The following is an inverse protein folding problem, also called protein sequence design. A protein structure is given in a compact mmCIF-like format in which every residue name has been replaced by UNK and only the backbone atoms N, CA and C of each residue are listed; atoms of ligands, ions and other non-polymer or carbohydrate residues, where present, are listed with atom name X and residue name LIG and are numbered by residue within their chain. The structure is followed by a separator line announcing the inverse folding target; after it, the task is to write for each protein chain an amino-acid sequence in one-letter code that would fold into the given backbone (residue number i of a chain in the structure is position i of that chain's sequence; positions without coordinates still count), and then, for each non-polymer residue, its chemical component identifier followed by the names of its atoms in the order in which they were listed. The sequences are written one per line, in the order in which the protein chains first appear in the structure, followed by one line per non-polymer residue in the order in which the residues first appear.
data_IF_280222835351
#
_entry.id   IF_280222835351
#
_cell.length_a   1.000
_cell.length_b   1.000
_cell.length_c   1.000
_cell.angle_alpha   90.00
_cell.angle_beta   90.00
_cell.angle_gamma   90.00
#
_symmetry.space_group_name_H-M   'P 1'
#
loop_
_entity.id
_entity.type
_entity.pdbx_description
1 polymer ?
#
# COMPACT_ATOMS: atom_id res chain seq x y z
N UNK A 1 -8.52 -23.05 2.63
CA UNK A 1 -9.18 -22.45 1.32
C UNK A 1 -7.94 -22.32 0.34
N UNK A 2 -8.24 -22.71 -0.91
CA UNK A 2 -7.65 -22.64 -2.02
C UNK A 2 -7.37 -20.99 -2.33
N UNK A 3 -6.34 -20.95 -2.17
CA UNK A 3 -5.61 -19.04 -2.29
C UNK A 3 -5.19 -19.49 -3.31
N UNK A 4 -5.79 -18.47 -4.87
CA UNK A 4 -5.43 -18.61 -6.35
C UNK A 4 -5.11 -17.19 -6.45
N UNK A 5 -3.98 -17.32 -7.57
CA UNK A 5 -3.75 -15.62 -8.38
C UNK A 5 -4.20 -16.13 -9.47
N UNK A 6 -4.77 -16.71 -10.30
CA UNK A 6 -4.91 -17.03 -11.53
C UNK A 6 -6.35 -16.12 -11.83
N UNK A 7 -7.17 -15.36 -11.40
CA UNK A 7 -7.94 -14.58 -11.51
C UNK A 7 -7.21 -12.57 -11.93
N UNK A 8 -5.84 -12.88 -11.53
CA UNK A 8 -5.03 -11.71 -11.70
C UNK A 8 -4.01 -11.96 -13.09
N UNK A 9 -3.86 -12.93 -13.65
CA UNK A 9 -3.32 -13.48 -14.80
C UNK A 9 -3.29 -12.28 -16.10
N UNK A 10 -2.84 -11.38 -16.68
CA UNK A 10 -3.10 -10.73 -17.45
C UNK A 10 -3.24 -9.11 -17.04
N UNK A 11 -3.38 -8.80 -15.84
CA UNK A 11 -4.04 -8.01 -14.94
C UNK A 11 -3.10 -6.77 -15.06
N UNK A 12 -3.00 -5.28 -14.86
CA UNK A 12 -2.51 -4.35 -14.58
C UNK A 12 -2.56 -4.10 -12.84
N UNK A 13 -1.35 -3.85 -12.19
CA UNK A 13 -1.54 -3.27 -10.75
C UNK A 13 -0.19 -2.18 -11.01
N UNK A 14 -0.91 -1.09 -10.67
CA UNK A 14 -0.11 0.00 -9.97
C UNK A 14 0.47 -0.42 -8.70
N UNK A 15 1.92 -0.14 -8.12
CA UNK A 15 2.23 0.21 -6.90
C UNK A 15 2.91 1.15 -6.82
N UNK A 16 2.79 2.28 -5.93
CA UNK A 16 3.80 3.30 -5.57
C UNK A 16 4.65 3.19 -4.59
N UNK A 17 5.77 3.84 -4.85
CA UNK A 17 7.04 3.62 -4.24
C UNK A 17 7.70 2.43 -4.36
N UNK A 18 8.01 1.85 -5.25
CA UNK A 18 8.03 0.53 -5.68
C UNK A 18 9.97 0.89 -6.07
N UNK A 19 10.17 1.91 -5.95
CA UNK A 19 12.18 1.92 -5.58
C UNK A 19 12.47 1.13 -4.93
N UNK A 20 11.92 0.55 -3.48
CA UNK A 20 12.55 -0.14 -2.19
C UNK A 20 11.82 -0.69 -1.40
N UNK A 21 11.95 -1.17 -0.13
CA UNK A 21 11.50 -1.61 0.75
C UNK A 21 10.30 -2.43 0.65
N UNK A 22 9.00 -2.17 0.84
CA UNK A 22 8.10 -3.04 0.99
C UNK A 22 7.08 -3.18 -0.75
N UNK A 23 7.50 -1.69 -1.48
CA UNK A 23 6.76 -1.66 -2.74
C UNK A 23 7.77 -2.33 -3.50
N UNK A 24 8.45 -2.38 -3.80
CA UNK A 24 9.80 -3.33 -4.58
C UNK A 24 9.41 -4.70 -4.19
N UNK A 25 9.51 -5.11 -2.79
CA UNK A 25 8.86 -6.64 -2.31
C UNK A 25 7.79 -6.97 -3.05
N UNK A 26 6.56 -5.98 -3.51
CA UNK A 26 5.25 -6.56 -3.70
C UNK A 26 5.29 -6.17 -4.92
N UNK A 27 6.14 -5.76 -6.15
CA UNK A 27 6.59 -5.97 -7.60
C UNK A 27 7.38 -7.04 -7.63
N UNK A 28 7.99 -7.03 -7.41
CA UNK A 28 8.92 -8.90 -6.99
C UNK A 28 7.96 -10.22 -7.33
N UNK A 29 7.61 -9.94 -6.06
CA UNK A 29 6.74 -11.34 -5.70
C UNK A 29 5.62 -11.23 -6.72
N UNK A 30 4.73 -10.13 -7.31
CA UNK A 30 3.62 -10.90 -7.81
C UNK A 30 4.44 -10.92 -9.68
N UNK A 31 5.46 -10.74 -9.82
CA UNK A 31 5.87 -10.28 -10.80
C UNK A 31 6.54 -12.40 -11.01
N UNK A 32 6.76 -12.86 -10.36
CA UNK A 32 7.38 -14.53 -9.71
C UNK A 32 6.32 -15.02 -9.78
N UNK A 33 5.38 -14.57 -9.04
CA UNK A 33 3.96 -15.63 -9.20
C UNK A 33 3.19 -15.31 -10.46
N UNK A 34 3.26 -14.82 -10.93
CA UNK A 34 2.47 -14.60 -12.26
C UNK A 34 3.34 -15.38 -13.80
N UNK A 35 4.04 -16.04 -13.17
CA UNK A 35 5.17 -16.33 -14.42
C UNK A 35 5.70 -15.70 -15.59
N UNK A 36 4.78 -14.72 -16.02
CA UNK A 36 4.84 -13.99 -17.27
C UNK A 36 4.72 -12.67 -16.85
N UNK A 37 4.80 -11.94 -15.45
CA UNK A 37 4.49 -10.82 -15.62
C UNK A 37 5.69 -9.75 -16.08
N UNK A 38 5.34 -8.76 -16.31
CA UNK A 38 6.31 -7.69 -16.80
C UNK A 38 6.21 -6.06 -15.56
N UNK A 39 7.39 -5.85 -15.53
CA UNK A 39 7.71 -4.72 -14.42
C UNK A 39 7.88 -3.59 -15.80
N UNK A 40 7.18 -2.51 -15.33
CA UNK A 40 7.47 -1.06 -16.04
C UNK A 40 7.67 -0.17 -15.03
N UNK A 41 8.99 0.61 -15.02
CA UNK A 41 9.17 1.27 -14.20
C UNK A 41 8.36 3.20 -14.78
N UNK A 42 8.37 3.75 -13.86
CA UNK A 42 7.37 5.17 -14.35
C UNK A 42 7.95 5.99 -13.00
N UNK A 43 8.69 6.84 -13.51
CA UNK A 43 9.07 7.84 -12.53
C UNK A 43 7.85 8.81 -11.97
N UNK A 44 7.70 9.13 -11.02
CA UNK A 44 6.20 9.42 -10.80
C UNK A 44 6.51 10.51 -9.05
N UNK A 45 6.98 11.78 -9.38
CA UNK A 45 6.99 12.42 -8.11
C UNK A 45 5.60 12.53 -7.34
N UNK A 46 5.35 11.68 -6.32
CA UNK A 46 3.87 11.46 -5.68
C UNK A 46 3.20 12.73 -5.23
N UNK A 47 4.42 13.88 -4.81
CA UNK A 47 4.00 15.25 -4.31
C UNK A 47 3.53 16.08 -5.68
N UNK A 48 3.49 15.90 -6.71
CA UNK A 48 3.13 16.54 -7.97
C UNK A 48 2.31 15.74 -8.38
N UNK A 49 0.62 16.47 -8.29
CA UNK A 49 -0.33 16.19 -9.28
C UNK A 49 -0.34 16.13 -10.70
N UNK A 50 0.45 16.25 -11.27
CA UNK A 50 0.89 16.68 -13.02
C UNK A 50 1.35 15.09 -13.24
N UNK A 51 2.66 14.97 -12.02
CA UNK A 51 3.25 13.83 -12.64
C UNK A 51 2.62 12.59 -12.14
N UNK A 52 1.22 12.62 -11.07
CA UNK A 52 0.78 11.34 -10.57
C UNK A 52 -0.11 11.27 -12.02
N UNK A 53 -0.65 12.09 -12.99
CA UNK A 53 -1.73 11.92 -13.88
C UNK A 53 -1.20 11.75 -14.99
N UNK A 54 0.21 12.13 -15.09
CA UNK A 54 1.07 11.75 -16.17
C UNK A 54 1.30 9.91 -16.65
N UNK A 55 1.64 9.93 -14.94
CA UNK A 55 1.57 8.20 -14.74
C UNK A 55 0.19 7.34 -15.14
N UNK A 56 -0.86 7.98 -14.66
CA UNK A 56 -1.91 7.03 -14.77
C UNK A 56 -2.44 7.14 -16.13
N UNK A 57 -1.77 8.15 -17.28
CA UNK A 57 -1.90 8.41 -18.44
C UNK A 57 -1.43 7.26 -19.17
N UNK A 58 -0.26 7.12 -19.22
CA UNK A 58 0.98 6.52 -19.22
C UNK A 58 0.20 5.11 -19.43
N UNK A 59 0.14 4.99 -17.95
CA UNK A 59 -0.74 3.21 -17.95
C UNK A 59 -1.83 3.05 -18.94
N UNK A 60 -2.89 3.50 -19.21
CA UNK A 60 -3.85 3.47 -19.87
C UNK A 60 -3.66 3.61 -21.45
N UNK A 61 -2.43 4.01 -22.05
CA UNK A 61 -2.17 4.54 -23.08
C UNK A 61 -1.55 3.19 -23.13
N UNK A 62 -0.78 2.47 -22.56
CA UNK A 62 0.13 1.60 -22.76
C UNK A 62 -0.05 0.36 -22.07
N UNK A 63 -0.94 -0.41 -20.80
CA UNK A 63 -1.24 -1.27 -20.36
C UNK A 63 -2.55 -1.60 -20.21
N UNK A 64 -3.47 -0.90 -20.39
CA UNK A 64 -5.05 -0.36 -20.69
C UNK A 64 -5.77 -0.13 -18.81
N UNK A 65 -6.47 -1.26 -18.62
CA UNK A 65 -7.42 -0.41 -17.83
C UNK A 65 -6.73 -1.04 -15.94
N UNK A 66 -6.84 -0.41 -15.02
CA UNK A 66 -5.86 -0.35 -13.75
C UNK A 66 -6.95 -1.42 -12.99
N UNK A 67 -6.21 -2.71 -12.59
CA UNK A 67 -7.18 -3.24 -12.01
C UNK A 67 -6.71 -3.73 -10.13
N UNK A 68 -5.35 -3.57 -10.23
CA UNK A 68 -5.33 -3.35 -8.77
C UNK A 68 -4.13 -1.86 -8.30
N UNK A 69 -4.32 -1.61 -7.24
CA UNK A 69 -3.98 -0.19 -6.88
C UNK A 69 -3.21 -0.44 -5.60
N UNK A 70 -1.99 -0.46 -5.12
CA UNK A 70 -1.09 -0.37 -3.98
C UNK A 70 -1.27 0.62 -3.39
N UNK A 71 -0.86 1.63 -2.87
CA UNK A 71 -1.05 2.51 -2.31
C UNK A 71 -0.22 2.87 -0.87
N UNK A 72 1.09 2.26 -1.35
CA UNK A 72 2.38 2.99 -0.41
C UNK A 72 2.71 3.56 -0.12
N UNK A 73 2.89 5.10 -0.89
CA UNK A 73 2.79 6.36 -0.31
C UNK A 73 1.65 7.92 -0.22
N UNK A 74 2.00 7.93 0.83
CA UNK A 74 0.32 9.29 0.91
C UNK A 74 0.46 10.20 1.01
N UNK A 75 -0.71 10.62 -0.19
CA UNK A 75 -1.13 11.81 0.11
C UNK A 75 -2.44 12.27 0.29
N UNK A 76 -3.11 13.82 0.77
CA UNK A 76 -4.75 13.47 0.96
C UNK A 76 -4.96 15.11 0.47
N UNK A 77 -6.22 14.92 0.10
CA UNK A 77 -6.88 16.21 -0.59
C UNK A 77 -8.64 15.84 0.19
N UNK A 78 -9.13 17.43 0.16
CA UNK A 78 -10.53 17.42 0.07
C UNK A 78 -11.62 17.16 -1.20
N UNK A 79 -12.01 15.53 -1.45
CA UNK A 79 -12.53 14.86 -2.40
C UNK A 79 -13.43 13.68 -1.95
N UNK A 80 -14.30 13.32 -2.48
CA UNK A 80 -15.10 12.22 -2.26
C UNK A 80 -13.89 11.17 -2.63
N UNK A 81 -13.23 10.02 -2.17
CA UNK A 81 -12.41 8.97 -2.77
C UNK A 81 -12.76 8.22 -3.31
N UNK A 82 -14.20 8.00 -3.40
CA UNK A 82 -14.81 7.38 -4.87
C UNK A 82 -14.90 8.36 -6.39
N UNK A 83 -14.45 9.94 -6.25
CA UNK A 83 -13.81 10.47 -7.22
C UNK A 83 -12.46 10.46 -8.01
N UNK A 84 -11.67 9.83 -6.80
CA UNK A 84 -10.00 9.46 -7.45
C UNK A 84 -10.26 8.97 -8.69
N UNK A 85 -9.44 9.43 -9.74
CA UNK A 85 -8.78 8.82 -10.88
C UNK A 85 -9.11 7.26 -10.95
N UNK A 86 -8.19 6.52 -10.17
CA UNK A 86 -8.28 5.08 -9.98
C UNK A 86 -10.09 4.21 -9.80
N UNK A 87 -10.59 4.72 -8.90
CA UNK A 87 -12.06 4.26 -8.67
C UNK A 87 -12.77 4.36 -10.22
N UNK A 88 -12.70 5.45 -10.78
CA UNK A 88 -13.20 6.06 -11.76
C UNK A 88 -12.78 5.34 -13.21
N UNK A 89 -11.56 5.00 -13.37
CA UNK A 89 -10.65 4.00 -14.19
C UNK A 89 -11.80 2.72 -13.80
N UNK A 90 -11.75 1.85 -12.55
CA UNK A 90 -11.83 0.92 -12.57
C UNK A 90 -13.41 0.31 -12.92
N UNK A 91 -14.20 1.88 -12.31
CA UNK A 91 -15.72 1.49 -12.91
C UNK A 91 -15.99 1.92 -14.34
N UNK A 92 -15.33 2.71 -15.03
CA UNK A 92 -15.56 2.85 -16.16
C UNK A 92 -15.76 1.82 -16.97
N UNK A 93 -14.05 0.62 -16.82
CA UNK A 93 -14.19 -0.65 -17.02
C UNK A 93 -15.08 -1.49 -16.78
N UNK A 94 -15.90 -1.32 -16.11
CA UNK A 94 -16.42 -2.86 -15.07
C UNK A 94 -15.24 -3.59 -14.07
N UNK A 95 -14.16 -3.24 -13.86
CA UNK A 95 -13.37 -3.90 -13.40
C UNK A 95 -13.64 -4.24 -11.68
N UNK A 96 -13.99 -5.50 -11.23
CA UNK A 96 -13.73 -5.91 -9.97
C UNK A 96 -12.26 -5.86 -9.23
N UNK A 97 -11.51 -4.56 -9.09
CA UNK A 97 -10.64 -4.17 -8.70
C UNK A 97 -9.91 -4.27 -7.39
N UNK A 98 -9.25 -4.39 -7.31
CA UNK A 98 -8.72 -4.04 -5.34
C UNK A 98 -7.59 -3.18 -5.72
N UNK A 99 -8.01 -2.38 -4.08
CA UNK A 99 -7.47 -1.12 -3.62
C UNK A 99 -6.43 -1.59 -2.59
N UNK A 100 -5.18 -1.47 -2.30
CA UNK A 100 -4.78 -1.65 -0.84
C UNK A 100 -4.10 -0.33 -0.67
N UNK A 101 -4.39 -0.03 0.42
CA UNK A 101 -3.82 0.81 1.71
C UNK A 101 -2.36 0.15 2.20
N UNK A 102 -1.26 0.82 2.46
CA UNK A 102 -0.06 0.11 2.73
C UNK A 102 -0.11 1.15 4.62
N UNK A 103 -0.51 0.54 5.59
CA UNK A 103 -0.89 1.47 6.55
C UNK A 103 0.24 1.27 7.29
N UNK A 104 0.14 1.23 8.88
CA UNK A 104 0.92 0.48 9.85
C UNK A 104 -0.01 0.57 10.88
N UNK A 105 0.63 -0.64 11.78
CA UNK A 105 0.05 -0.94 13.71
C UNK A 105 0.27 0.47 14.26
N UNK A 106 0.47 1.68 13.94
CA UNK A 106 0.75 2.92 14.31
C UNK A 106 -0.92 3.86 13.62
N UNK A 107 -1.78 3.34 13.04
CA UNK A 107 -2.61 4.01 12.32
C UNK A 107 -3.52 3.23 13.21
N UNK A 108 -3.65 2.40 14.78
CA UNK A 108 -4.02 1.66 15.32
C UNK A 108 -4.09 2.02 16.85
N UNK A 109 -2.85 2.57 16.63
CA UNK A 109 -2.46 2.98 18.57
C UNK A 109 -1.72 4.09 18.61
N UNK A 110 -1.19 4.58 19.06
CA UNK A 110 -0.07 5.85 19.43
C UNK A 110 1.40 5.06 19.92
N UNK A 111 2.27 4.75 19.61
CA UNK A 111 3.30 4.53 19.63
C UNK A 111 3.99 5.26 20.99
N UNK A 112 4.58 5.44 22.19
CA UNK A 112 5.22 6.57 22.21
C UNK A 112 7.06 6.59 21.76
N UNK A 113 6.69 7.22 20.43
CA UNK A 113 8.02 7.78 19.93
C UNK A 113 8.37 8.78 19.79
N UNK A 114 9.17 9.47 20.39
CA UNK A 114 9.39 11.34 20.70
C UNK A 114 9.90 11.55 19.77
N UNK A 115 9.77 12.28 18.35
CA UNK A 115 10.06 13.39 17.18
C UNK A 115 9.76 12.65 16.30
N UNK A 116 8.75 11.88 16.43
CA UNK A 116 7.85 10.58 14.82
C UNK A 116 6.06 11.32 15.31
N UNK A 117 5.76 12.13 16.35
CA UNK A 117 4.18 12.18 16.64
C UNK A 117 3.25 12.51 15.57
N UNK A 118 4.02 13.03 13.94
CA UNK A 118 3.00 13.00 13.07
C UNK A 118 2.70 11.72 12.34
N UNK A 119 3.57 10.72 12.82
CA UNK A 119 3.69 9.37 11.65
C UNK A 119 1.86 8.65 12.24
N UNK A 120 1.99 8.32 13.43
CA UNK A 120 0.74 7.84 13.95
C UNK A 120 -0.63 8.25 13.60
N UNK A 121 -0.62 9.76 13.72
CA UNK A 121 -1.70 10.45 12.93
C UNK A 121 -1.55 10.73 11.50
N UNK A 122 -0.92 10.52 11.22
CA UNK A 122 -1.36 10.13 9.31
C UNK A 122 -1.48 8.86 9.26
N UNK A 123 -0.99 7.66 9.50
CA UNK A 123 -1.58 6.11 9.64
C UNK A 123 -2.70 6.08 10.13
N UNK A 124 -3.42 6.95 11.07
CA UNK A 124 -4.76 6.87 11.58
C UNK A 124 -5.87 7.31 10.18
N UNK A 125 -5.44 8.62 10.15
CA UNK A 125 -6.69 8.87 8.42
C UNK A 125 -6.11 7.97 7.67
N UNK A 126 -5.40 7.34 7.60
CA UNK A 126 -5.02 5.88 5.88
C UNK A 126 -6.33 5.37 6.70
N UNK A 127 -6.18 4.61 8.11
CA UNK A 127 -7.41 4.09 8.40
C UNK A 127 -8.80 4.41 8.10
N UNK A 128 -9.06 5.59 8.81
CA UNK A 128 -10.41 6.22 8.22
C UNK A 128 -10.39 6.32 6.65
N UNK A 129 -9.75 6.79 6.09
CA UNK A 129 -9.86 7.03 4.44
C UNK A 129 -10.16 5.38 4.16
N UNK A 130 -9.69 4.28 4.29
CA UNK A 130 -9.98 3.19 3.88
C UNK A 130 -10.88 3.06 4.21
N UNK A 131 -12.15 3.11 5.47
CA UNK A 131 -13.06 2.29 5.77
C UNK A 131 -13.96 3.83 4.84
N UNK A 132 -13.77 5.13 5.11
CA UNK A 132 -14.50 5.70 4.10
C UNK A 132 -15.02 5.59 2.48
N UNK A 133 -13.64 5.01 2.11
CA UNK A 133 -14.07 4.21 0.66
C UNK A 133 -14.58 3.04 0.44
N UNK A 134 -14.40 1.97 1.41
CA UNK A 134 -15.07 1.00 1.39
C UNK A 134 -16.30 1.09 1.21
N UNK A 135 -17.06 2.48 2.12
CA UNK A 135 -18.13 2.69 2.82
C UNK A 135 -18.98 3.13 1.42
N UNK A 136 -18.16 4.07 0.58
CA UNK A 136 -18.62 5.03 -0.60
C UNK A 136 -18.83 3.93 -1.64
N UNK A 137 -17.82 2.65 -2.00
CA UNK A 137 -18.17 1.89 -2.56
C UNK A 137 -19.04 1.00 -2.22
N UNK A 138 -19.62 0.74 -1.56
CA UNK A 138 -20.68 -0.58 -1.04
C UNK A 138 -21.61 0.31 -1.16
N UNK A 139 -22.22 1.68 -0.46
CA UNK A 139 -23.23 2.77 -1.30
C UNK A 139 -23.63 2.53 -2.73
N UNK A 140 -22.78 2.39 -3.86
CA UNK A 140 -22.90 2.45 -4.98
C UNK A 140 -22.96 0.91 -5.69
N UNK A 141 -22.86 -0.19 -4.57
CA UNK A 141 -23.11 -1.02 -5.06
C UNK A 141 -21.50 -1.97 -6.35
N UNK A 142 -20.46 -1.38 -5.83
CA UNK A 142 -19.16 -1.62 -6.44
C UNK A 142 -18.94 -2.73 -6.15
N UNK A 143 -17.65 -3.74 -7.15
CA UNK A 143 -17.10 -4.99 -6.96
C UNK A 143 -15.67 -4.79 -6.82
N UNK A 144 -15.59 -3.74 -6.10
CA UNK A 144 -13.86 -2.99 -5.98
C UNK A 144 -13.91 -3.53 -4.24
N UNK A 145 -12.89 -4.41 -4.39
CA UNK A 145 -12.50 -4.59 -2.60
C UNK A 145 -11.26 -3.25 -2.15
N UNK A 146 -11.93 -3.46 -0.86
CA UNK A 146 -10.53 -2.18 -0.14
C UNK A 146 -9.65 -2.93 0.95
N UNK A 147 -9.07 -3.37 1.07
CA UNK A 147 -7.84 -3.82 2.13
C UNK A 147 -7.02 -2.49 2.67
N UNK A 148 -6.98 -2.11 3.73
CA UNK A 148 -5.88 -1.94 4.64
C UNK A 148 -4.33 -2.90 5.06
N UNK A 149 -3.30 -2.51 4.88
CA UNK A 149 -2.21 -3.48 5.68
C UNK A 149 -1.81 -2.94 6.16
N UNK A 150 -1.11 -3.42 7.47
CA UNK A 150 -0.65 -2.84 9.03
C UNK A 150 0.38 -3.34 9.48
N UNK A 151 1.42 -2.93 8.73
CA UNK A 151 2.89 -3.33 9.83
C UNK A 151 3.35 -3.07 10.90
N UNK A 152 3.94 -3.78 11.61
CA UNK A 152 4.79 -3.63 12.64
C UNK A 152 6.05 -3.49 12.00
N UNK A 153 6.64 -2.99 13.39
CA UNK A 153 8.18 -3.07 12.59
C UNK A 153 8.83 -3.75 11.19
N UNK A 154 9.72 -3.14 10.37
CA UNK A 154 10.00 -3.53 8.86
C UNK A 154 11.49 -3.49 8.87
N UNK A 155 12.07 -4.26 8.73
CA UNK A 155 13.43 -3.64 8.30
C UNK A 155 13.42 -3.38 6.87
N UNK A 156 13.54 -1.83 6.81
CA UNK A 156 13.72 -1.17 5.64
C UNK A 156 14.15 0.23 5.53
N UNK A 157 14.99 0.63 4.27
CA UNK A 157 15.25 2.19 4.44
C UNK A 157 14.39 3.27 4.98
N UNK A 158 13.19 3.01 5.48
CA UNK A 158 12.01 3.74 6.08
C UNK A 158 12.56 4.19 7.40
N UNK A 159 13.45 3.51 7.82
CA UNK A 159 14.19 4.39 9.31
C UNK A 159 14.44 4.86 9.06
N UNK A 160 15.76 5.20 8.35
CA UNK A 160 16.66 5.99 7.53
C UNK A 160 15.55 7.50 7.11
N UNK A 161 14.96 7.22 6.26
CA UNK A 161 14.09 7.96 5.20
C UNK A 161 12.71 8.79 6.78
N UNK A 162 12.19 8.29 7.93
CA UNK A 162 11.96 8.94 9.15
C UNK A 162 12.50 10.40 9.20
N UNK A 163 13.74 10.32 8.97
CA UNK A 163 15.07 11.26 9.45
C UNK A 163 15.97 11.85 8.06
N UNK A 164 15.11 12.12 7.19
CA UNK A 164 15.53 12.63 5.73
C UNK A 164 14.77 13.80 5.86
N UNK A 165 15.16 14.85 6.17
CA UNK A 165 14.41 16.33 6.14
C UNK A 165 14.39 17.00 7.56
N UNK A 166 14.57 16.28 8.72
CA UNK A 166 14.81 16.94 9.73
C UNK A 166 16.31 17.46 10.13
N UNK A 167 16.10 18.23 10.34
CA UNK A 167 17.76 19.51 11.26
C UNK A 167 18.37 18.69 11.44
N UNK A 168 18.22 17.07 11.82
CA UNK A 168 19.09 16.47 12.78
C UNK A 168 19.02 14.77 12.41
N UNK A 169 20.15 14.38 12.00
CA UNK A 169 20.34 12.97 11.67
C UNK A 169 19.16 11.82 12.73
N UNK A 170 18.91 10.57 12.53
CA UNK A 170 18.79 10.09 13.46
C UNK A 170 19.55 10.17 14.40
N UNK A 171 19.35 9.67 15.71
CA UNK A 171 20.03 9.75 17.02
C UNK A 171 20.92 7.96 16.90
N UNK A 172 21.91 7.98 17.10
CA UNK A 172 22.22 6.88 16.98
C UNK A 172 22.16 5.49 17.91
N UNK A 173 21.66 6.13 18.42
CA UNK A 173 20.64 4.91 19.65
C UNK A 173 19.80 4.79 18.91
N UNK A 174 18.38 5.32 18.10
CA UNK A 174 17.48 4.56 17.79
C UNK A 174 17.54 4.49 16.24
N UNK A 175 18.98 4.21 15.56
CA UNK A 175 19.36 3.34 15.25
C UNK A 175 19.14 2.25 15.56
N UNK A 176 20.02 2.13 16.28
CA UNK A 176 20.79 0.43 17.45
C UNK A 176 19.24 0.21 18.25
N UNK A 177 18.36 0.78 18.40
CA UNK A 177 17.49 0.65 18.93
C UNK A 177 16.51 -0.11 17.97
N UNK A 178 16.08 -0.02 16.89
CA UNK A 178 15.14 -0.38 15.84
C UNK A 178 16.23 -1.68 15.18
N UNK A 179 17.56 -1.48 14.95
CA UNK A 179 18.12 -3.21 15.28
C UNK A 179 17.93 -4.00 15.83
N UNK A 180 17.92 -3.75 16.94
CA UNK A 180 17.57 -5.01 17.96
C UNK A 180 16.19 -5.26 18.08
N UNK A 181 15.26 -4.44 17.81
CA UNK A 181 13.91 -4.94 17.43
C UNK A 181 13.78 -6.14 16.97
N UNK A 182 12.94 -7.33 17.48
CA UNK A 182 11.97 -8.09 16.39
C UNK A 182 11.71 -7.28 15.22
N UNK A 183 12.19 -7.96 13.86
CA UNK A 183 11.41 -7.11 12.78
C UNK A 183 10.86 -7.97 11.88
N UNK A 184 9.95 -7.84 10.68
CA UNK A 184 9.42 -8.23 9.52
C UNK A 184 10.33 -8.03 8.34
N UNK A 185 10.75 -8.60 7.54
CA UNK A 185 11.23 -8.66 5.92
C UNK A 185 9.98 -7.66 5.23
N UNK A 186 10.39 -7.09 4.08
CA UNK A 186 9.56 -6.64 3.11
C UNK A 186 8.86 -7.55 2.43
N UNK A 187 9.22 -8.92 2.47
CA UNK A 187 8.96 -9.86 1.64
C UNK A 187 7.52 -10.57 2.55
N UNK A 188 7.69 -10.44 3.89
CA UNK A 188 6.36 -10.78 4.70
C UNK A 188 5.14 -9.97 4.40
N UNK A 189 5.06 -8.72 4.05
CA UNK A 189 4.52 -7.89 3.90
C UNK A 189 4.11 -8.22 2.55
N UNK A 190 4.95 -8.35 1.44
CA UNK A 190 4.60 -8.60 -0.25
C UNK A 190 3.66 -10.24 0.21
N UNK A 191 4.12 -10.90 0.68
CA UNK A 191 3.25 -11.99 0.95
C UNK A 191 1.92 -11.99 1.66
N UNK A 192 1.99 -10.86 2.20
CA UNK A 192 0.45 -10.49 3.08
C UNK A 192 -0.44 -9.97 2.03
N UNK A 193 0.24 -8.79 0.88
CA UNK A 193 -0.66 -8.67 0.34
C UNK A 193 -0.78 -9.39 -0.73
N UNK A 194 0.00 -10.38 -1.25
CA UNK A 194 -0.60 -11.85 -2.35
C UNK A 194 -2.01 -12.43 -1.83
N UNK A 195 -1.70 -12.94 0.09
CA UNK A 195 -2.90 -13.41 0.39
C UNK A 195 -3.91 -12.32 0.12
N UNK A 196 -4.17 -11.29 0.75
CA UNK A 196 -5.43 -10.57 0.50
C UNK A 196 -5.52 -10.36 -0.89
N UNK A 197 -4.97 -10.42 -2.22
CA UNK A 197 -5.36 -10.53 -3.39
C UNK A 197 -5.81 -11.99 -3.68
N UNK A 198 -5.34 -12.66 -3.29
CA UNK A 198 -5.84 -14.10 -4.00
C UNK A 198 -7.29 -14.69 -2.86
N UNK A 199 -7.53 -14.02 -2.40
CA UNK A 199 -9.30 -14.47 -1.63
C UNK A 199 -10.11 -13.83 -2.95
N UNK A 200 -11.49 -14.76 -2.47
CA UNK A 200 -12.27 -14.82 -3.77
C UNK A 200 -12.76 -13.31 -3.77
N UNK A 201 -13.84 -12.93 -5.06
CA UNK A 201 -13.80 -12.02 -5.44
C UNK A 201 -15.39 -11.37 -4.37
N UNK A 202 -16.12 -12.65 -3.63
CA UNK A 202 -16.83 -12.32 -2.49
C UNK A 202 -16.03 -12.01 -1.14
N UNK A 203 -14.95 -13.09 -0.93
CA UNK A 203 -14.28 -12.41 0.21
C UNK A 203 -13.81 -10.78 0.20
N UNK A 204 -14.15 -10.19 1.38
CA UNK A 204 -13.16 -8.75 1.87
C UNK A 204 -12.61 -8.99 2.95
N UNK A 205 -10.97 -9.26 2.96
CA UNK A 205 -10.08 -9.32 4.09
C UNK A 205 -9.65 -7.65 4.10
N UNK A 206 -10.91 -6.69 5.04
CA UNK A 206 -10.83 -5.27 5.52
C UNK A 206 -9.12 -4.95 5.85
N UNK A 207 -8.72 -5.40 6.83
CA UNK A 207 -7.52 -5.15 7.78
C UNK A 207 -6.99 -6.38 7.50
N UNK A 208 -5.21 -6.40 7.14
CA UNK A 208 -4.53 -7.45 7.98
C UNK A 208 -2.99 -6.56 8.38
N UNK A 209 -3.62 -6.73 9.95
CA UNK A 209 -2.39 -6.68 10.54
C UNK A 209 -0.88 -7.48 10.79
N UNK A 210 0.19 -7.47 10.97
CA UNK A 210 1.25 -8.52 10.20
C UNK A 210 2.25 -7.57 11.43
N UNK A 211 2.34 -8.31 12.21
CA UNK A 211 3.41 -8.00 13.59
C UNK A 211 4.80 -8.83 13.37
N UNK A 212 5.90 -8.71 13.77
CA UNK A 212 7.03 -9.30 14.36
C UNK A 212 6.67 -10.32 15.86
N UNK A 213 7.10 -11.57 15.65
CA UNK A 213 6.93 -12.02 16.85
C UNK A 213 7.82 -11.68 17.89
N UNK A 214 7.42 -11.15 19.20
CA UNK A 214 8.27 -10.73 19.98
C UNK A 214 8.24 -9.18 19.87
N UNK A 215 7.48 -8.53 19.14
CA UNK A 215 7.18 -6.94 19.47
C UNK A 215 6.90 -6.26 20.88
N UNK A 216 7.57 -5.68 21.38
CA UNK A 216 6.85 -4.93 22.81
C UNK A 216 5.58 -4.29 21.88
N UNK A 217 5.02 -3.95 23.07
CA UNK A 217 3.68 -2.77 22.94
C UNK A 217 4.10 -1.17 23.39
#
# INVERSE_FOLDING_TARGET
MVVSMERWVGKVAIVTGASAGIGAAISRNWTKESNKGKLYACQTDMAKKEDILKAFQWVKDNLGPVHILVNNAGFTKATNLTDGDTVKNMRKNKVAGHIIHINSVGGHYIPNLPNANVYPASKHAVTALTETLRQELNSIGSKIKVTSVSPGVVTTEFVDACFTGSRTSPPPELKEMVQELPSLQASDIADGVLYVLATPPHVQDHELMIRPVGEPL
#
